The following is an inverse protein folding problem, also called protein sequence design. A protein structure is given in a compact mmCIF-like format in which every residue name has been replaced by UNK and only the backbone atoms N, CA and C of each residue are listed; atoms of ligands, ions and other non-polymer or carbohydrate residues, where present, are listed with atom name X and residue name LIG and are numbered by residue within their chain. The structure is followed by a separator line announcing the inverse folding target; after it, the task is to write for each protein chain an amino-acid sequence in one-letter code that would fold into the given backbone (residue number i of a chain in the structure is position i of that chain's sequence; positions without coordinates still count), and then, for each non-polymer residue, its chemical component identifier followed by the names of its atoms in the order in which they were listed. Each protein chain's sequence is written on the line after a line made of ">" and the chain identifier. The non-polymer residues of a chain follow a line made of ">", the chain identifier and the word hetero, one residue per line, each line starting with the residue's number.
data_IF_630723059340
#
_entry.id   IF_630723059340
#
_cell.length_a   1.000
_cell.length_b   1.000
_cell.length_c   1.000
_cell.angle_alpha   90.00
_cell.angle_beta   90.00
_cell.angle_gamma   90.00
#
_symmetry.space_group_name_H-M   'P 1'
#
loop_
_entity.id
_entity.type
_entity.pdbx_description
1 polymer ?
#
# COMPACT_ATOMS: atom_id res chain seq x y z
N UNK A 1 -4.43 -21.47 -12.25
CA UNK A 1 -3.33 -22.03 -10.94
C UNK A 1 -4.30 -23.29 -10.37
N UNK A 2 -3.83 -23.99 -9.44
CA UNK A 2 -3.90 -25.88 -9.22
C UNK A 2 -5.68 -25.53 -8.43
N UNK A 3 -6.27 -24.36 -7.77
CA UNK A 3 -7.02 -24.72 -6.50
C UNK A 3 -6.20 -24.56 -5.38
N UNK A 4 -7.58 -24.71 -4.14
CA UNK A 4 -7.28 -25.10 -2.94
C UNK A 4 -8.14 -26.44 -2.86
N UNK A 5 -6.92 -27.69 -2.17
CA UNK A 5 -7.22 -28.55 -1.61
C UNK A 5 -8.23 -28.59 -0.55
N UNK A 6 -9.43 -29.08 -0.34
CA UNK A 6 -9.98 -29.60 0.98
C UNK A 6 -9.70 -30.35 2.34
N UNK A 7 -8.96 -30.12 3.08
CA UNK A 7 -8.20 -31.14 4.18
C UNK A 7 -9.64 -32.01 4.56
N UNK A 8 -10.54 -31.90 4.58
CA UNK A 8 -12.11 -32.12 5.31
C UNK A 8 -12.34 -33.50 3.92
N UNK A 9 -12.08 -33.43 2.93
CA UNK A 9 -12.09 -34.37 2.23
C UNK A 9 -11.42 -35.72 1.53
N UNK A 10 -11.84 -36.74 1.54
CA UNK A 10 -11.41 -38.08 1.34
C UNK A 10 -10.38 -38.34 0.15
N UNK A 11 -11.09 -37.20 -0.77
CA UNK A 11 -10.94 -37.10 -2.20
C UNK A 11 -9.67 -36.02 -2.35
N UNK A 12 -9.19 -36.01 -3.93
CA UNK A 12 -8.61 -34.68 -4.23
C UNK A 12 -9.90 -33.65 -5.09
N UNK A 13 -10.16 -32.83 -3.88
CA UNK A 13 -11.27 -31.88 -3.60
C UNK A 13 -11.05 -30.43 -4.09
N UNK A 14 -11.24 -29.55 -5.10
CA UNK A 14 -11.00 -28.24 -4.79
C UNK A 14 -12.12 -27.45 -4.04
N UNK A 15 -12.22 -26.84 -2.97
CA UNK A 15 -12.58 -25.84 -2.09
C UNK A 15 -13.51 -25.07 -2.86
N UNK A 16 -12.08 -24.43 -3.61
CA UNK A 16 -13.01 -23.36 -4.50
C UNK A 16 -14.04 -23.60 -5.72
N UNK A 17 -14.30 -25.22 -5.90
CA UNK A 17 -15.08 -25.51 -7.05
C UNK A 17 -16.27 -25.22 -7.60
N UNK A 18 -17.01 -24.85 -6.55
CA UNK A 18 -18.32 -24.29 -6.78
C UNK A 18 -18.52 -23.12 -6.90
N UNK A 19 -17.27 -21.90 -6.81
CA UNK A 19 -16.90 -20.83 -7.74
C UNK A 19 -17.41 -20.92 -9.67
N UNK A 20 -18.44 -19.30 -9.88
CA UNK A 20 -18.49 -19.65 -11.25
C UNK A 20 -17.13 -19.08 -11.62
N UNK A 21 -16.78 -18.97 -12.78
CA UNK A 21 -15.64 -18.66 -13.67
C UNK A 21 -15.36 -16.97 -13.50
N UNK A 22 -16.56 -16.29 -13.35
CA UNK A 22 -16.55 -14.85 -13.02
C UNK A 22 -15.92 -14.32 -12.00
N UNK A 23 -16.92 -15.06 -10.79
CA UNK A 23 -16.94 -15.16 -9.37
C UNK A 23 -14.76 -14.98 -8.95
N UNK A 24 -14.70 -16.51 -9.79
CA UNK A 24 -13.22 -16.82 -9.03
C UNK A 24 -12.20 -15.36 -9.77
N UNK A 25 -12.68 -14.45 -11.41
CA UNK A 25 -11.86 -13.48 -11.79
C UNK A 25 -12.33 -12.39 -11.07
N UNK A 26 -13.12 -11.77 -10.72
CA UNK A 26 -13.56 -11.06 -9.67
C UNK A 26 -12.88 -10.81 -8.17
N UNK A 27 -12.90 -12.05 -7.87
CA UNK A 27 -12.26 -12.30 -6.35
C UNK A 27 -10.62 -11.74 -6.74
N UNK A 28 -10.22 -12.32 -7.69
CA UNK A 28 -8.70 -12.57 -8.18
C UNK A 28 -8.43 -10.72 -8.49
N UNK A 29 -9.16 -10.30 -9.21
CA UNK A 29 -9.33 -8.89 -9.89
C UNK A 29 -8.96 -7.98 -8.31
N UNK A 30 -10.41 -8.38 -7.19
CA UNK A 30 -10.04 -7.79 -6.26
C UNK A 30 -8.85 -7.94 -5.21
N UNK A 31 -8.29 -8.65 -4.80
CA UNK A 31 -7.06 -8.97 -4.39
C UNK A 31 -6.20 -9.11 -4.75
N UNK A 32 -5.66 -8.29 -6.61
CA UNK A 32 -4.66 -7.79 -6.73
C UNK A 32 -4.73 -6.47 -7.16
N UNK A 33 -6.27 -5.48 -6.13
CA UNK A 33 -5.77 -4.51 -6.54
C UNK A 33 -5.74 -3.97 -5.09
N UNK A 34 -6.33 -4.83 -3.91
CA UNK A 34 -5.79 -4.56 -2.40
C UNK A 34 -4.56 -4.92 -1.94
N UNK A 35 -3.87 -5.56 -2.84
CA UNK A 35 -2.37 -5.77 -2.44
C UNK A 35 -1.43 -4.72 -3.59
N UNK A 36 -2.03 -4.01 -4.34
CA UNK A 36 -1.14 -2.64 -4.98
C UNK A 36 -1.37 -1.79 -4.31
N UNK A 37 -2.80 -1.63 -2.97
CA UNK A 37 -2.87 -0.50 -1.94
C UNK A 37 -2.19 -0.74 -1.11
N UNK A 38 -2.02 -2.46 -0.56
CA UNK A 38 -1.09 -2.58 0.58
C UNK A 38 0.89 -1.88 0.61
N UNK A 39 0.82 -2.47 -0.81
CA UNK A 39 2.06 -2.18 -1.42
C UNK A 39 2.61 -0.39 -1.51
N UNK A 40 1.19 0.55 -1.33
CA UNK A 40 1.34 2.10 -0.87
C UNK A 40 0.83 2.68 0.42
N UNK A 41 0.71 1.71 1.07
CA UNK A 41 0.46 2.09 2.49
C UNK A 41 -0.95 2.60 2.86
N UNK A 42 -1.59 2.21 1.98
CA UNK A 42 -3.08 2.47 1.92
C UNK A 42 -4.08 1.20 2.44
N UNK A 43 -3.47 0.37 3.26
CA UNK A 43 -3.97 -0.70 3.77
C UNK A 43 -5.55 -0.20 4.51
N UNK A 44 -5.85 0.83 5.10
CA UNK A 44 -6.89 1.19 5.48
C UNK A 44 -8.16 1.55 4.82
N UNK A 45 -7.69 1.48 3.38
CA UNK A 45 -8.81 1.88 2.34
C UNK A 45 -9.30 0.28 2.06
N UNK A 46 -8.62 -0.76 2.37
CA UNK A 46 -8.85 -2.25 2.15
C UNK A 46 -9.78 -3.04 3.40
N UNK A 47 -9.26 -2.10 4.81
CA UNK A 47 -9.99 -2.57 6.23
C UNK A 47 -11.39 -1.73 5.90
N UNK A 48 -11.74 -0.69 5.10
CA UNK A 48 -12.85 0.39 5.13
C UNK A 48 -12.90 0.66 6.51
N UNK A 49 -11.28 1.22 6.77
CA UNK A 49 -11.54 2.00 8.12
C UNK A 49 -10.96 3.66 7.54
N UNK A 50 -11.00 4.77 8.26
CA UNK A 50 -9.87 5.63 8.23
C UNK A 50 -8.66 5.22 8.51
N UNK A 51 -7.76 6.27 7.81
CA UNK A 51 -6.00 6.31 7.86
C UNK A 51 -6.06 6.63 9.39
N UNK A 52 -4.82 5.92 9.82
CA UNK A 52 -4.38 5.94 11.11
C UNK A 52 -3.63 7.37 11.19
N UNK A 53 -3.66 8.06 12.00
CA UNK A 53 -2.15 9.28 12.77
C UNK A 53 -0.67 8.31 12.15
N UNK A 54 -0.10 9.18 11.33
CA UNK A 54 1.21 8.66 10.80
C UNK A 54 2.01 9.05 12.08
N UNK A 55 2.72 7.80 12.51
CA UNK A 55 3.63 7.81 13.54
C UNK A 55 4.94 8.14 13.17
N UNK A 56 5.17 9.30 13.94
CA UNK A 56 6.58 9.75 13.76
C UNK A 56 7.88 9.36 14.13
N UNK A 57 7.65 7.63 14.70
CA UNK A 57 8.83 7.07 14.67
C UNK A 57 9.16 5.75 13.10
N UNK A 58 8.05 6.22 12.03
CA UNK A 58 8.51 5.40 10.76
C UNK A 58 9.43 6.56 9.96
N UNK A 59 10.03 7.29 10.66
CA UNK A 59 10.63 8.55 9.61
C UNK A 59 12.25 8.02 9.91
N UNK A 60 12.40 7.50 11.31
CA UNK A 60 14.02 7.42 11.80
C UNK A 60 14.92 5.98 11.20
N UNK A 61 13.90 4.86 10.90
CA UNK A 61 14.23 4.01 10.20
C UNK A 61 14.63 3.76 8.98
N UNK A 62 14.30 4.53 8.02
CA UNK A 62 14.79 4.42 6.83
C UNK A 62 16.28 4.56 6.15
N UNK A 63 17.23 4.01 6.76
CA UNK A 63 18.77 4.17 6.92
C UNK A 63 18.84 2.49 5.73
N UNK A 64 18.44 2.30 4.78
CA UNK A 64 18.59 1.16 4.04
C UNK A 64 20.59 1.86 3.82
N UNK A 65 20.93 0.28 4.47
CA UNK A 65 22.33 0.12 4.08
C UNK A 65 23.02 0.62 2.88
N UNK A 66 22.76 1.54 2.25
CA UNK A 66 23.36 1.96 0.38
C UNK A 66 25.20 1.65 0.64
N UNK A 67 25.64 0.45 0.21
CA UNK A 67 27.26 0.30 -0.03
C UNK A 67 27.29 1.46 -1.26
N UNK A 68 28.17 1.87 -1.00
CA UNK A 68 28.24 2.95 -1.73
C UNK A 68 28.88 4.34 -1.31
N UNK A 69 30.31 4.36 -1.33
CA UNK A 69 31.34 5.72 -1.29
C UNK A 69 30.57 7.13 -2.10
N UNK A 70 30.86 7.95 -1.25
CA UNK A 70 30.74 9.44 -1.96
C UNK A 70 29.97 10.32 -2.10
N UNK A 71 30.23 11.64 -1.58
CA UNK A 71 30.19 12.80 -1.47
C UNK A 71 29.19 13.79 -3.01
N UNK A 72 28.44 14.28 -2.43
CA UNK A 72 27.76 15.63 -3.40
C UNK A 72 26.26 16.25 -3.14
N UNK A 73 27.31 17.33 -2.53
CA UNK A 73 26.39 18.33 -1.95
C UNK A 73 25.03 18.75 -2.96
N UNK A 74 24.19 19.22 -2.61
CA UNK A 74 22.57 19.67 -3.49
C UNK A 74 21.70 20.43 -2.87
N UNK A 75 22.42 22.25 -2.49
CA UNK A 75 21.17 22.85 -2.02
C UNK A 75 20.08 23.32 -3.39
N UNK A 76 18.95 23.89 -3.29
CA UNK A 76 18.47 25.14 -3.92
C UNK A 76 17.05 24.02 -4.22
N UNK A 77 15.76 24.56 -4.11
CA UNK A 77 15.18 25.94 -4.53
C UNK A 77 14.00 26.09 -3.94
N UNK A 78 13.85 26.98 -3.62
CA UNK A 78 12.20 28.27 -4.30
C UNK A 78 10.73 27.64 -3.91
N UNK A 79 9.93 27.91 -2.94
CA UNK A 79 8.53 28.95 -3.33
C UNK A 79 8.25 29.55 -1.92
N UNK A 80 8.62 30.81 -2.57
CA UNK A 80 7.86 32.08 -2.27
C UNK A 80 6.74 31.84 -2.78
N UNK A 81 5.19 32.01 -2.38
CA UNK A 81 4.72 33.66 -2.11
C UNK A 81 3.57 33.36 -1.17
N UNK A 82 2.87 34.21 -0.36
CA UNK A 82 2.53 35.39 -0.33
C UNK A 82 2.27 35.88 1.44
N UNK A 83 2.52 36.33 2.24
CA UNK A 83 2.07 37.08 3.45
C UNK A 83 0.75 38.36 3.15
N UNK A 84 -0.05 38.39 3.25
CA UNK A 84 -0.88 38.80 3.05
C UNK A 84 -0.49 40.27 4.53
N UNK A 85 0.19 40.97 4.82
CA UNK A 85 -0.16 42.22 5.75
C UNK A 85 -1.21 43.29 5.77
N UNK A 86 -1.74 43.10 6.48
CA UNK A 86 -3.14 44.00 7.02
C UNK A 86 -2.43 45.08 7.57
N UNK A 87 -2.39 46.17 6.96
CA UNK A 87 -2.91 47.73 8.19
C UNK A 87 -3.63 48.94 7.07
N UNK A 88 -4.55 48.99 8.28
CA UNK A 88 -5.65 49.72 8.27
C UNK A 88 -5.25 51.37 8.65
N UNK A 89 -4.85 52.81 7.99
CA UNK A 89 -6.06 53.38 9.28
C UNK A 89 -7.36 54.07 8.39
#
# INVERSE_FOLDING_TARGET
>A
GPGLLDPCEKGQTDALGSMSKQAREDVTASAQHALRLLAFRQIHKVLGMGSLPVSKAGARNRKRRRDGSDTGEGEADGKKDKKDDSHDP
#
